data_IF_619023146214
#
_entry.id   IF_619023146214
#
_cell.length_a   1.000
_cell.length_b   1.000
_cell.length_c   1.000
_cell.angle_alpha   90.00
_cell.angle_beta   90.00
_cell.angle_gamma   90.00
#
_symmetry.space_group_name_H-M   'P 1'
#
loop_
_entity.id
_entity.type
_entity.pdbx_description
1 polymer ?
#
# COMPACT_ATOMS: atom_id res chain seq x y z
N UNK A 1 4.62 -10.75 11.43
CA UNK A 1 4.55 -9.79 10.85
C UNK A 1 6.04 -8.82 11.00
N UNK A 2 7.38 -9.09 11.61
CA UNK A 2 8.25 -9.10 11.70
C UNK A 2 8.83 -9.73 10.47
N UNK A 3 9.40 -11.23 10.40
CA UNK A 3 9.84 -11.65 9.59
C UNK A 3 9.72 -10.88 7.58
N UNK A 4 8.29 -10.38 7.48
CA UNK A 4 8.06 -9.90 5.97
C UNK A 4 8.74 -8.56 5.94
N UNK A 5 8.40 -8.11 6.96
CA UNK A 5 9.48 -6.36 6.73
C UNK A 5 10.86 -6.49 6.65
N UNK A 6 11.41 -7.44 7.38
CA UNK A 6 12.75 -7.48 7.34
C UNK A 6 13.84 -7.43 5.93
N UNK A 7 13.42 -8.43 5.01
CA UNK A 7 13.64 -8.56 3.59
C UNK A 7 13.27 -7.27 2.88
N UNK A 8 11.98 -6.34 2.79
CA UNK A 8 11.39 -5.31 2.40
C UNK A 8 12.64 -4.10 2.78
N UNK A 9 13.13 -3.90 3.86
CA UNK A 9 14.40 -2.63 4.65
C UNK A 9 15.36 -3.15 4.70
N UNK A 10 15.94 -4.35 4.40
CA UNK A 10 17.13 -4.56 5.07
C UNK A 10 17.98 -3.14 4.87
N UNK A 11 18.05 -2.14 3.80
CA UNK A 11 18.83 -1.22 3.62
C UNK A 11 18.95 -0.31 4.72
N UNK A 12 17.71 0.25 5.21
CA UNK A 12 17.10 0.68 6.30
C UNK A 12 17.99 0.41 7.53
N UNK A 13 17.45 -1.19 7.85
CA UNK A 13 18.19 -1.39 8.66
C UNK A 13 20.03 -1.86 8.66
N UNK A 14 20.23 -1.54 7.37
CA UNK A 14 22.00 -1.73 7.25
C UNK A 14 22.25 -0.42 7.83
N UNK A 15 21.59 0.96 7.26
CA UNK A 15 22.08 1.98 7.47
C UNK A 15 21.78 2.62 9.47
N UNK A 16 20.90 1.37 9.94
CA UNK A 16 20.77 2.25 11.50
C UNK A 16 21.93 0.88 12.01
N UNK A 17 22.32 0.17 11.75
CA UNK A 17 23.53 -0.78 12.28
C UNK A 17 25.02 -0.56 11.79
N UNK A 18 24.87 0.50 10.94
CA UNK A 18 26.57 1.14 10.23
C UNK A 18 26.55 2.29 11.27
N UNK A 19 24.90 3.23 11.76
CA UNK A 19 24.89 3.85 12.85
C UNK A 19 25.68 3.71 13.87
N UNK A 20 24.70 2.50 14.33
CA UNK A 20 25.81 1.92 15.92
C UNK A 20 27.14 1.49 15.26
N UNK A 21 27.69 0.82 14.68
CA UNK A 21 29.23 0.49 14.10
C UNK A 21 29.92 1.71 14.29
N UNK A 22 29.54 2.74 13.68
CA UNK A 22 30.24 3.81 13.94
C UNK A 22 30.29 4.43 15.51
N UNK A 23 29.39 4.02 16.08
CA UNK A 23 29.33 4.56 17.64
C UNK A 23 30.22 3.53 18.60
N UNK A 24 30.95 2.39 18.12
CA UNK A 24 31.50 1.28 18.61
C UNK A 24 31.10 -0.14 18.88
N UNK A 25 29.42 -0.06 18.32
CA UNK A 25 28.62 -1.23 18.79
C UNK A 25 29.59 -2.00 17.78
N UNK A 26 30.14 -3.50 18.64
CA UNK A 26 30.58 -4.45 17.77
C UNK A 26 29.63 -5.84 17.01
N UNK A 27 28.47 -5.84 17.59
CA UNK A 27 27.68 -6.79 17.24
C UNK A 27 25.96 -5.69 16.73
N UNK A 28 25.18 -5.45 16.07
CA UNK A 28 24.16 -5.00 15.57
C UNK A 28 22.96 -6.22 15.55
N UNK A 29 21.77 -6.84 16.38
CA UNK A 29 20.75 -7.43 15.75
C UNK A 29 19.69 -7.81 15.62
N UNK A 30 18.93 -7.68 15.33
CA UNK A 30 17.23 -7.55 14.88
C UNK A 30 16.40 -9.01 15.27
N UNK A 31 15.71 -9.10 15.71
CA UNK A 31 14.95 -10.55 16.88
C UNK A 31 13.37 -9.96 16.20
N UNK A 32 13.52 -11.51 16.23
CA UNK A 32 11.56 -11.57 16.23
C UNK A 32 11.37 -12.54 17.53
N UNK A 33 10.27 -12.46 17.67
CA UNK A 33 9.65 -13.90 18.31
C UNK A 33 10.02 -15.18 18.01
N UNK A 34 10.50 -15.00 16.86
CA UNK A 34 10.50 -16.32 15.87
C UNK A 34 11.73 -16.95 15.50
N UNK A 35 12.52 -15.61 16.15
CA UNK A 35 14.50 -15.79 15.75
C UNK A 35 15.02 -14.68 14.82
N UNK A 36 16.42 -14.81 15.36
CA UNK A 36 17.53 -13.56 14.37
C UNK A 36 16.12 -13.71 12.82
N UNK A 37 16.33 -11.74 12.74
CA UNK A 37 15.83 -11.79 11.55
C UNK A 37 17.07 -10.97 10.53
N UNK A 38 17.93 -10.40 11.51
CA UNK A 38 19.39 -9.93 10.72
C UNK A 38 20.53 -9.51 11.53
N UNK A 39 21.70 -9.45 11.27
CA UNK A 39 22.81 -9.45 12.44
C UNK A 39 24.09 -8.87 11.09
N UNK A 40 24.76 -7.72 11.79
CA UNK A 40 25.62 -6.97 11.39
C UNK A 40 26.77 -6.97 12.44
N UNK A 41 27.42 -7.92 12.38
CA UNK A 41 28.65 -8.17 12.79
C UNK A 41 29.46 -9.69 12.10
N UNK A 42 30.86 -9.44 12.29
CA UNK A 42 31.66 -10.30 11.72
C UNK A 42 32.34 -11.50 12.93
N UNK A 43 31.30 -11.65 14.22
CA UNK A 43 31.35 -12.54 14.71
C UNK A 43 30.07 -12.89 15.52
N UNK A 44 30.31 -14.41 15.41
CA UNK A 44 28.84 -15.45 16.19
C UNK A 44 28.12 -14.43 16.75
N UNK A 45 26.76 -14.68 17.09
CA UNK A 45 25.71 -14.38 17.68
C UNK A 45 25.91 -14.30 19.12
N UNK A 46 26.00 -12.94 20.22
CA UNK A 46 26.48 -12.97 21.62
C UNK A 46 25.52 -13.49 22.50
N UNK A 47 25.85 -14.28 23.31
CA UNK A 47 24.56 -14.41 24.68
C UNK A 47 24.11 -13.51 25.27
N UNK A 48 24.92 -12.63 25.45
CA UNK A 48 24.49 -11.42 26.15
C UNK A 48 25.12 -10.07 25.35
N UNK A 49 24.07 -9.10 25.70
CA UNK A 49 24.23 -8.00 24.83
C UNK A 49 23.77 -6.74 25.80
N UNK A 50 24.69 -5.66 25.72
CA UNK A 50 25.16 -4.55 26.18
C UNK A 50 23.36 -3.88 26.46
N UNK A 51 22.90 -4.08 25.10
CA UNK A 51 21.95 -3.26 25.14
C UNK A 51 20.55 -3.47 24.43
N UNK A 52 19.40 -3.27 25.04
CA UNK A 52 17.96 -4.41 23.74
C UNK A 52 17.14 -3.07 24.05
N UNK A 53 16.44 -2.85 22.91
CA UNK A 53 15.26 -2.09 22.53
C UNK A 53 14.00 -2.71 21.78
N UNK A 54 12.93 -3.24 22.49
CA UNK A 54 11.72 -4.18 22.06
C UNK A 54 10.79 -3.01 20.87
N UNK A 55 10.79 -3.17 19.67
CA UNK A 55 9.88 -2.73 18.67
C UNK A 55 8.54 -3.02 19.31
N UNK A 56 7.58 -1.83 19.69
CA UNK A 56 6.16 -2.29 19.89
C UNK A 56 5.55 -1.40 19.06
N UNK A 57 4.24 -3.00 18.24
CA UNK A 57 3.45 -2.23 17.63
C UNK A 57 1.68 -2.28 17.80
N UNK A 58 0.83 -1.15 18.57
CA UNK A 58 0.03 -1.33 19.43
C UNK A 58 -0.64 -2.22 20.75
N UNK A 59 1.11 -1.84 21.86
CA UNK A 59 1.38 -2.41 22.60
C UNK A 59 1.79 -3.85 22.65
N UNK A 60 1.96 -4.38 21.76
CA UNK A 60 2.66 -5.92 21.72
C UNK A 60 3.89 -5.83 20.96
N UNK A 61 5.18 -6.33 21.60
CA UNK A 61 6.28 -6.66 21.07
C UNK A 61 6.25 -7.31 19.78
N UNK A 62 6.73 -7.15 18.48
CA UNK A 62 7.08 -7.44 17.38
C UNK A 62 8.34 -8.17 16.88
N UNK A 63 9.02 -7.68 17.74
CA UNK A 63 10.95 -7.47 17.59
C UNK A 63 11.52 -7.02 18.75
N UNK A 64 12.84 -7.20 18.75
CA UNK A 64 13.85 -6.58 19.47
C UNK A 64 15.09 -5.65 18.76
N UNK A 65 15.65 -4.84 18.84
CA UNK A 65 16.95 -4.37 18.71
C UNK A 65 17.70 -4.40 19.49
N UNK A 66 19.35 -5.17 18.91
CA UNK A 66 20.68 -5.33 20.45
C UNK A 66 21.12 -5.11 19.81
N UNK A 67 21.90 -4.51 20.90
CA UNK A 67 23.57 -3.85 20.72
C UNK A 67 23.93 -4.53 21.48
N UNK A 68 25.42 -4.96 21.06
CA UNK A 68 26.89 -4.90 22.28
C UNK A 68 28.04 -4.27 21.56
N UNK A 69 28.69 -4.74 22.57
CA UNK A 69 30.23 -3.07 21.98
C UNK A 69 29.97 -2.07 23.01
N UNK A 70 28.95 -1.11 23.24
CA UNK A 70 28.15 0.11 23.91
C UNK A 70 28.14 -0.19 25.37
N UNK A 71 28.80 0.38 26.45
CA UNK A 71 28.72 0.46 27.54
C UNK A 71 27.97 1.52 27.93
N UNK A 72 27.73 2.76 27.02
CA UNK A 72 27.03 4.46 27.65
C UNK A 72 25.39 3.97 27.79
N UNK A 73 24.99 4.52 29.17
CA UNK A 73 23.66 4.55 29.66
C UNK A 73 22.80 5.58 29.08
N UNK A 74 23.19 7.03 28.12
CA UNK A 74 22.55 7.67 27.33
C UNK A 74 22.43 6.86 26.44
N UNK A 75 23.14 5.94 26.31
CA UNK A 75 23.09 5.29 24.59
C UNK A 75 21.67 4.36 24.47
N UNK A 76 21.10 3.58 25.61
CA UNK A 76 19.92 3.15 26.02
C UNK A 76 18.62 4.20 25.34
N UNK A 77 18.84 5.25 25.86
CA UNK A 77 17.23 6.23 25.55
C UNK A 77 17.53 6.36 24.16
N UNK A 78 18.87 6.74 23.44
CA UNK A 78 18.98 6.41 22.11
C UNK A 78 18.03 4.94 21.14
N UNK A 79 18.68 4.10 21.94
CA UNK A 79 18.17 2.72 21.39
C UNK A 79 16.72 2.73 21.45
N UNK A 80 16.17 3.44 22.27
CA UNK A 80 14.79 3.10 22.80
C UNK A 80 13.66 3.87 21.67
N UNK A 81 14.60 5.08 22.00
CA UNK A 81 13.68 6.03 20.50
C UNK A 81 13.97 5.86 19.36
N UNK A 82 15.07 5.01 19.01
CA UNK A 82 15.07 4.50 17.63
C UNK A 82 14.32 3.30 16.85
N UNK A 83 13.87 2.27 18.45
CA UNK A 83 13.04 1.09 18.57
C UNK A 83 11.60 1.67 17.97
N UNK A 84 11.25 2.69 18.52
CA UNK A 84 9.93 3.26 18.96
C UNK A 84 9.45 4.00 17.21
N UNK A 85 10.71 4.78 16.73
CA UNK A 85 10.47 4.98 15.17
C UNK A 85 10.58 3.54 14.26
N UNK A 86 10.95 2.71 14.49
CA UNK A 86 11.17 1.54 13.85
C UNK A 86 9.36 0.65 13.62
N UNK A 87 9.13 1.39 15.29
CA UNK A 87 8.14 0.38 14.88
C UNK A 87 7.20 1.18 14.61
N UNK A 88 7.17 2.56 14.45
CA UNK A 88 5.51 3.75 14.13
C UNK A 88 5.82 3.37 12.58
N UNK A 89 6.81 3.15 12.27
CA UNK A 89 7.19 2.92 10.24
C UNK A 89 6.62 1.78 9.93
N UNK A 90 7.32 0.48 10.68
CA UNK A 90 6.68 -0.69 10.39
C UNK A 90 5.18 -0.78 10.71
N UNK A 91 4.21 -0.10 11.68
CA UNK A 91 3.03 0.08 11.73
C UNK A 91 2.32 0.27 10.74
N UNK A 92 2.76 2.13 10.22
CA UNK A 92 2.14 2.82 9.19
C UNK A 92 2.20 1.81 7.38
N UNK A 93 3.31 1.22 7.17
CA UNK A 93 3.85 0.59 6.08
C UNK A 93 2.98 -1.03 6.12
N UNK A 94 2.42 -1.94 7.14
CA UNK A 94 1.49 -2.53 7.35
C UNK A 94 0.55 -2.22 6.95
N UNK A 95 -0.45 -1.34 7.75
CA UNK A 95 -1.30 -0.67 7.15
C UNK A 95 -1.62 -0.40 5.61
N UNK A 96 -0.27 0.74 5.06
CA UNK A 96 -0.35 0.99 4.01
C UNK A 96 -0.59 -0.66 2.92
N UNK A 97 -0.04 -1.54 3.24
CA UNK A 97 0.20 -2.76 2.52
C UNK A 97 -1.49 -3.35 2.95
N UNK A 98 -1.87 -3.91 3.64
CA UNK A 98 -3.45 -4.06 3.86
C UNK A 98 -4.40 -3.21 3.20
N UNK A 99 -3.88 -1.67 2.94
CA UNK A 99 -5.14 -1.01 2.56
C UNK A 99 -4.98 -1.56 0.58
N UNK A 100 -3.42 -1.55 0.64
CA UNK A 100 -2.95 -2.12 -1.32
C UNK A 100 -4.27 -3.36 -1.24
N UNK A 101 -3.53 -4.18 -0.63
CA UNK A 101 -4.45 -5.47 -0.69
C UNK A 101 -5.87 -5.41 -0.77
N UNK A 102 -6.49 -4.86 0.01
CA UNK A 102 -8.05 -3.94 -0.30
C UNK A 102 -8.34 -3.57 -1.50
N UNK A 103 -7.20 -2.41 -2.01
CA UNK A 103 -7.53 -1.63 -2.84
C UNK A 103 -7.17 -2.83 -4.58
N UNK A 104 -6.19 -3.80 -4.05
CA UNK A 104 -6.38 -4.90 -5.58
C UNK A 104 -7.63 -5.61 -5.72
N UNK A 105 -8.30 -6.03 -4.24
CA UNK A 105 -9.37 -6.44 -4.54
C UNK A 105 -10.73 -5.51 -5.25
N UNK A 106 -10.60 -4.44 -5.71
CA UNK A 106 -11.27 -4.15 -6.24
C UNK A 106 -11.75 -4.06 -7.61
N UNK A 107 -10.39 -4.39 -8.06
CA UNK A 107 -9.72 -4.83 -9.87
C UNK A 107 -10.87 -5.94 -10.37
N UNK A 108 -11.39 -6.03 -11.67
CA UNK A 108 -11.12 -7.57 -11.94
C UNK A 108 -10.33 -8.54 -11.93
N UNK A 109 -10.34 -9.87 -11.38
CA UNK A 109 -9.31 -11.14 -11.46
C UNK A 109 -9.79 -11.87 -12.49
N UNK A 110 -10.73 -11.38 -13.64
CA UNK A 110 -10.65 -11.78 -14.88
C UNK A 110 -11.16 -11.00 -15.68
N UNK A 111 -10.75 -11.09 -17.11
CA UNK A 111 -10.96 -9.83 -17.91
C UNK A 111 -12.54 -10.99 -18.61
N UNK A 112 -13.49 -9.60 -18.90
CA UNK A 112 -14.32 -10.07 -19.58
C UNK A 112 -14.10 -11.12 -20.60
N UNK A 113 -15.24 -12.31 -21.40
CA UNK A 113 -14.60 -12.64 -22.51
C UNK A 113 -16.33 -11.89 -23.74
N UNK A 114 -15.58 -10.80 -24.10
CA UNK A 114 -16.05 -10.15 -25.43
C UNK A 114 -15.91 -11.08 -26.74
N UNK A 115 -16.49 -10.97 -27.79
CA UNK A 115 -16.43 -11.32 -29.50
C UNK A 115 -15.82 -10.15 -29.89
N UNK A 116 -15.01 -10.48 -30.47
CA UNK A 116 -13.91 -9.53 -31.25
C UNK A 116 -12.89 -8.61 -30.34
N UNK A 117 -12.69 -8.73 -29.03
CA UNK A 117 -11.71 -7.84 -28.11
C UNK A 117 -10.72 -8.92 -27.57
N UNK A 118 -9.62 -8.64 -27.67
CA UNK A 118 -8.82 -9.10 -26.82
C UNK A 118 -8.49 -8.39 -25.59
N UNK A 119 -8.66 -8.16 -24.42
CA UNK A 119 -8.62 -7.14 -23.18
C UNK A 119 -7.99 -7.67 -22.02
N UNK A 120 -6.80 -6.76 -22.09
CA UNK A 120 -5.63 -6.61 -21.00
C UNK A 120 -5.51 -5.09 -20.34
N UNK A 121 -5.46 -5.80 -18.86
CA UNK A 121 -5.42 -4.37 -17.49
C UNK A 121 -4.26 -4.73 -16.86
N UNK A 122 -3.22 -3.69 -16.94
CA UNK A 122 -2.11 -3.78 -15.49
C UNK A 122 -2.47 -2.39 -15.21
N UNK A 123 -2.47 -2.71 -13.75
CA UNK A 123 -2.07 -1.21 -12.87
C UNK A 123 -1.18 -0.71 -11.61
N UNK A 124 -0.24 -0.53 -11.92
CA UNK A 124 1.40 -0.01 -11.36
C UNK A 124 0.96 0.61 -10.92
N UNK A 125 0.76 0.93 -9.17
CA UNK A 125 0.71 1.89 -8.24
C UNK A 125 2.34 2.06 -7.86
N UNK A 126 2.31 3.82 -8.40
CA UNK A 126 3.65 4.33 -7.93
C UNK A 126 3.98 4.42 -6.19
N UNK A 127 2.87 4.01 -5.65
CA UNK A 127 3.05 4.15 -4.06
C UNK A 127 2.13 2.98 -3.42
N UNK A 128 2.08 2.51 -2.48
CA UNK A 128 1.25 1.25 -1.82
C UNK A 128 -0.17 1.17 -2.50
N UNK A 129 -0.64 2.72 -2.58
CA UNK A 129 -2.14 2.64 -3.39
C UNK A 129 -1.86 4.10 -3.60
N UNK A 130 -2.99 3.80 -5.12
CA UNK A 130 -3.12 4.94 -5.74
C UNK A 130 -4.70 5.55 -6.20
N UNK A 131 -4.75 6.11 -7.36
CA UNK A 131 -6.22 7.15 -7.58
C UNK A 131 -6.51 6.59 -9.04
N UNK A 132 -5.28 6.33 -9.91
CA UNK A 132 -5.54 5.32 -10.91
C UNK A 132 -6.68 4.30 -10.44
N UNK A 133 -7.64 3.79 -11.73
CA UNK A 133 -8.30 2.20 -11.43
C UNK A 133 -9.13 2.01 -13.17
N UNK A 134 -9.52 0.88 -13.27
CA UNK A 134 -10.25 0.81 -14.42
C UNK A 134 -11.37 -0.34 -14.35
N UNK A 135 -12.68 -0.22 -14.81
CA UNK A 135 -13.86 -1.20 -14.48
C UNK A 135 -13.86 -2.14 -15.94
N UNK A 136 -14.83 -3.13 -15.58
CA UNK A 136 -15.20 -3.65 -17.08
C UNK A 136 -16.83 -3.94 -16.47
N UNK A 137 -17.93 -3.76 -17.31
CA UNK A 137 -19.23 -4.19 -17.12
C UNK A 137 -19.42 -4.93 -18.73
N UNK A 138 -20.06 -6.09 -18.73
CA UNK A 138 -20.43 -6.94 -19.56
C UNK A 138 -21.46 -7.84 -18.77
N UNK A 139 -22.91 -7.31 -20.03
CA UNK A 139 -23.89 -7.85 -20.16
C UNK A 139 -24.29 -9.07 -20.43
N UNK A 140 -23.32 -9.27 -21.57
CA UNK A 140 -23.58 -10.17 -22.67
C UNK A 140 -21.73 -10.35 -23.62
N UNK A 141 -21.67 -11.42 -24.10
CA UNK A 141 -20.51 -11.56 -25.17
C UNK A 141 -20.19 -10.07 -26.08
N UNK A 142 -21.59 -9.63 -26.40
CA UNK A 142 -21.66 -8.86 -27.70
C UNK A 142 -21.37 -7.17 -26.60
N UNK A 143 -21.43 -6.86 -25.60
CA UNK A 143 -21.44 -5.68 -25.01
C UNK A 143 -20.45 -5.81 -23.94
N UNK A 144 -19.91 -4.50 -23.97
CA UNK A 144 -18.70 -4.42 -23.06
C UNK A 144 -19.34 -2.78 -22.69
N UNK A 145 -19.35 -2.15 -21.86
CA UNK A 145 -18.86 -0.99 -21.04
C UNK A 145 -17.75 -1.05 -20.03
N UNK A 146 -17.06 -0.46 -20.38
CA UNK A 146 -15.61 0.39 -19.49
C UNK A 146 -15.23 1.48 -19.15
N UNK A 147 -14.22 1.81 -18.28
CA UNK A 147 -14.10 2.92 -17.27
C UNK A 147 -12.62 2.72 -17.29
N UNK A 148 -11.79 3.90 -17.74
CA UNK A 148 -10.34 3.89 -17.09
C UNK A 148 -10.11 5.69 -16.84
N UNK A 149 -9.69 5.53 -15.33
CA UNK A 149 -8.93 7.10 -14.84
C UNK A 149 -8.07 7.15 -13.64
N UNK A 150 -8.19 8.51 -14.04
CA UNK A 150 -7.33 8.86 -12.25
C UNK A 150 -7.90 9.81 -11.83
N UNK A 151 -7.37 9.99 -10.50
CA UNK A 151 -8.00 10.96 -9.23
C UNK A 151 -6.97 11.81 -8.93
N UNK A 152 -6.55 13.07 -9.38
CA UNK A 152 -5.71 14.11 -8.79
C UNK A 152 -5.27 13.37 -7.43
N UNK A 153 -3.97 14.21 -7.38
CA UNK A 153 -3.22 13.62 -5.85
C UNK A 153 -2.78 12.13 -5.97
N UNK A 154 -2.05 11.90 -5.03
CA UNK A 154 -1.53 10.55 -5.01
C UNK A 154 -1.66 9.96 -3.18
N UNK A 155 -1.39 8.73 -3.26
CA UNK A 155 -1.69 7.81 -2.22
C UNK A 155 -3.07 7.52 -0.97
N UNK A 156 -3.18 7.69 0.00
CA UNK A 156 -4.22 6.87 0.51
C UNK A 156 -5.60 7.86 -0.08
N UNK A 157 -5.58 9.40 0.17
CA UNK A 157 -6.61 10.04 0.05
C UNK A 157 -7.33 9.74 -1.28
N UNK A 158 -6.36 9.67 -2.25
CA UNK A 158 -6.58 9.80 -3.92
C UNK A 158 -7.02 8.14 -3.61
N UNK A 159 -6.80 6.92 -3.49
CA UNK A 159 -7.07 5.74 -3.14
C UNK A 159 -9.03 5.76 -2.51
N UNK A 160 -8.94 6.31 -2.08
CA UNK A 160 -10.24 6.50 -1.06
C UNK A 160 -11.46 7.24 -2.35
N UNK A 161 -10.80 8.24 -2.59
CA UNK A 161 -11.74 8.97 -3.55
C UNK A 161 -12.12 7.86 -4.83
N UNK A 162 -10.84 7.74 -5.52
CA UNK A 162 -10.97 6.41 -6.68
C UNK A 162 -11.78 5.41 -6.17
N UNK A 163 -12.16 4.70 -5.02
CA UNK A 163 -12.70 3.68 -5.11
C UNK A 163 -14.11 3.75 -5.05
N UNK A 164 -14.63 5.29 -4.12
CA UNK A 164 -16.04 5.44 -4.12
C UNK A 164 -16.18 6.05 -6.00
N UNK A 165 -15.72 6.56 -6.34
CA UNK A 165 -15.66 6.60 -8.02
C UNK A 165 -15.84 5.53 -9.16
N UNK A 166 -14.63 4.71 -8.61
CA UNK A 166 -15.31 3.52 -9.31
C UNK A 166 -16.79 2.50 -9.30
N UNK A 167 -16.81 2.86 -7.59
CA UNK A 167 -18.21 2.16 -7.22
C UNK A 167 -19.36 2.64 -8.14
N UNK A 168 -19.58 4.23 -7.97
CA UNK A 168 -20.90 5.36 -8.56
C UNK A 168 -20.52 4.81 -10.09
N UNK A 169 -19.22 4.99 -10.77
CA UNK A 169 -19.19 5.12 -12.12
C UNK A 169 -19.61 3.32 -12.85
N UNK A 170 -19.47 2.18 -12.00
CA UNK A 170 -20.23 1.37 -12.03
C UNK A 170 -21.92 0.84 -11.60
N UNK A 171 -22.19 1.68 -11.06
CA UNK A 171 -23.68 2.15 -10.08
C UNK A 171 -24.63 2.44 -11.79
N UNK A 172 -24.01 3.43 -12.17
CA UNK A 172 -24.50 4.27 -13.21
C UNK A 172 -24.44 3.39 -14.47
N UNK A 173 -23.77 2.57 -14.93
CA UNK A 173 -23.69 1.64 -15.67
C UNK A 173 -24.84 0.31 -15.39
N UNK A 174 -24.79 -0.26 -14.57
CA UNK A 174 -25.85 -1.09 -14.29
C UNK A 174 -27.49 -1.04 -14.09
N UNK A 175 -27.76 0.46 -13.10
CA UNK A 175 -28.75 0.83 -13.01
C UNK A 175 -29.24 1.79 -13.61
N UNK A 176 -28.84 2.76 -14.24
CA UNK A 176 -29.35 3.23 -15.92
C UNK A 176 -29.76 2.68 -17.16
N UNK A 177 -31.29 2.71 -17.13
CA UNK A 177 -31.53 2.03 -18.39
C UNK A 177 -31.22 2.29 -19.85
N UNK A 178 -29.92 1.51 -20.26
CA UNK A 178 -29.01 2.04 -21.72
C UNK A 178 -28.25 3.16 -22.04
N UNK A 179 -27.82 3.50 -20.66
CA UNK A 179 -26.94 4.63 -20.56
C UNK A 179 -26.00 4.90 -21.43
N UNK A 180 -25.82 5.70 -22.36
CA UNK A 180 -24.55 5.94 -23.19
C UNK A 180 -23.33 6.95 -22.14
N UNK A 181 -22.16 6.54 -22.40
CA UNK A 181 -21.09 6.95 -21.77
C UNK A 181 -21.01 8.34 -21.36
N UNK A 182 -21.69 9.29 -22.10
CA UNK A 182 -21.81 10.45 -21.22
C UNK A 182 -22.85 10.68 -19.79
N UNK A 183 -23.94 9.80 -20.33
CA UNK A 183 -24.99 9.70 -19.01
C UNK A 183 -24.25 9.41 -17.84
N UNK A 184 -23.42 7.87 -17.86
CA UNK A 184 -22.95 7.47 -16.73
C UNK A 184 -21.65 8.60 -16.27
N UNK A 185 -20.91 9.19 -17.31
CA UNK A 185 -19.79 10.01 -16.35
C UNK A 185 -20.42 11.57 -16.29
N UNK A 186 -22.25 12.09 -16.72
CA UNK A 186 -23.14 12.85 -15.74
C UNK A 186 -23.42 12.19 -14.45
N UNK A 187 -23.81 11.16 -14.31
CA UNK A 187 -24.43 10.58 -13.08
C UNK A 187 -23.06 10.36 -12.27
N UNK A 188 -21.81 9.72 -12.46
CA UNK A 188 -21.05 10.03 -11.53
C UNK A 188 -20.25 11.80 -10.99
N UNK A 189 -20.72 12.75 -12.11
CA UNK A 189 -19.85 13.69 -11.43
C UNK A 189 -20.99 14.42 -10.60
N UNK A 190 -22.76 14.18 -11.10
CA UNK A 190 -23.83 14.68 -10.47
C UNK A 190 -23.51 14.04 -8.73
N UNK A 191 -23.08 12.68 -8.76
CA UNK A 191 -23.28 12.30 -7.51
C UNK A 191 -22.09 12.52 -6.57
N UNK A 192 -20.65 12.62 -7.12
CA UNK A 192 -19.46 13.20 -6.69
C UNK A 192 -19.22 14.41 -6.69
N UNK A 193 -20.09 15.49 -7.39
CA UNK A 193 -19.50 16.84 -7.46
C UNK A 193 -19.15 17.37 -5.96
N UNK A 194 -19.94 17.16 -4.80
CA UNK A 194 -19.88 17.98 -3.28
C UNK A 194 -18.94 17.35 -2.76
N UNK A 195 -18.29 16.36 -2.85
CA UNK A 195 -17.39 15.36 -2.14
C UNK A 195 -16.31 15.61 -2.39
N UNK A 196 -16.04 15.94 -4.00
CA UNK A 196 -14.93 16.39 -4.89
C UNK A 196 -14.21 18.10 -4.39
N UNK A 197 -15.78 18.53 -4.49
CA UNK A 197 -15.03 20.03 -4.27
C UNK A 197 -14.87 21.01 -3.24
N UNK A 198 -15.52 19.53 -2.01
CA UNK A 198 -15.09 20.04 -0.81
C UNK A 198 -13.50 19.83 -0.45
N UNK A 199 -13.40 18.42 -1.29
CA UNK A 199 -11.75 17.95 -0.72
C UNK A 199 -10.46 18.66 -1.79
N UNK A 200 -10.89 19.85 -2.61
CA UNK A 200 -10.55 20.33 -3.65
C UNK A 200 -9.42 19.29 -4.19
N UNK A 201 -10.50 18.19 -4.95
CA UNK A 201 -9.95 17.32 -5.89
C UNK A 201 -11.07 17.04 -6.74
N UNK A 202 -10.52 16.46 -7.87
CA UNK A 202 -10.97 16.10 -9.33
C UNK A 202 -10.35 14.70 -9.80
N UNK A 203 -11.56 14.25 -10.56
CA UNK A 203 -10.68 13.00 -11.35
C UNK A 203 -11.18 13.25 -12.89
N UNK A 204 -9.89 12.30 -13.57
CA UNK A 204 -10.38 12.35 -15.04
C UNK A 204 -10.32 10.83 -15.45
N UNK A 205 -11.58 10.73 -16.24
CA UNK A 205 -12.27 9.67 -16.23
C UNK A 205 -12.58 9.40 -18.16
N UNK A 206 -12.17 8.28 -18.64
CA UNK A 206 -12.68 7.70 -20.07
C UNK A 206 -13.60 6.34 -19.36
N UNK A 207 -15.36 6.69 -20.64
CA UNK A 207 -16.00 5.63 -20.17
C UNK A 207 -16.24 5.59 -21.77
N UNK A 208 -16.38 3.48 -22.29
CA UNK A 208 -15.91 3.30 -23.64
C UNK A 208 -17.36 2.43 -23.51
N UNK A 209 -17.90 2.28 -24.60
CA UNK A 209 -18.77 1.17 -25.16
C UNK A 209 -18.50 0.51 -26.34
N UNK A 210 -18.58 -0.78 -26.63
CA UNK A 210 -17.97 -1.68 -27.47
C UNK A 210 -19.14 -2.61 -27.69
N UNK A 211 -19.94 -2.47 -28.73
CA UNK A 211 -21.57 -3.39 -28.87
C UNK A 211 -20.79 -4.23 -30.81
N UNK A 212 -20.95 -5.65 -30.74
CA UNK A 212 -20.44 -6.10 -31.70
C UNK A 212 -21.35 -6.05 -32.78
N UNK A 213 -22.91 -5.64 -32.51
CA UNK A 213 -24.03 -5.07 -33.73
C UNK A 213 -24.22 -3.89 -34.37
N UNK A 214 -22.90 -2.73 -33.62
CA UNK A 214 -22.80 -1.20 -34.49
C UNK A 214 -21.55 -0.92 -34.48
#
# INVERSE_FOLDING_TARGET
MAPILFPLRRAQFDAIADGWRMLGATDVSLWSPDGLLGQWSSQAPLQAYDLAAPIRVGGRTIGEVRIAGIQDTNTQTQLAQQAELIAQLTFLETDLEQARKVQAGFFPTQMPAVEGLEIFAELRTAAHVGGDYYDFLSHSPQELTFAVGDVCNKGVSAALIMAVLRKVLRTGMKLLDRPSPKDILAYANSDMYEELSSAAMFATSFVGQYDVAN
#
